data_IF_467443096961
#
_entry.id   IF_467443096961
#
_cell.length_a   1.000
_cell.length_b   1.000
_cell.length_c   1.000
_cell.angle_alpha   90.00
_cell.angle_beta   90.00
_cell.angle_gamma   90.00
#
_symmetry.space_group_name_H-M   'P 1'
#
loop_
_entity.id
_entity.type
_entity.pdbx_description
1 polymer ?
#
# COMPACT_ATOMS: atom_id res chain seq x y z
N UNK A 1 -4.32 12.29 -25.18
CA UNK A 1 -5.08 12.03 -25.97
C UNK A 1 -6.41 11.85 -25.66
N UNK A 2 -6.85 12.14 -24.32
CA UNK A 2 -8.00 11.66 -24.05
C UNK A 2 -8.67 12.99 -23.83
N UNK A 3 -7.84 14.46 -23.48
CA UNK A 3 -8.76 15.55 -23.51
C UNK A 3 -8.84 16.18 -25.03
N UNK A 4 -8.31 15.70 -26.01
CA UNK A 4 -9.02 16.27 -27.16
C UNK A 4 -10.25 15.48 -27.69
N UNK A 5 -10.78 14.64 -27.13
CA UNK A 5 -11.65 13.59 -28.54
C UNK A 5 -13.05 14.21 -27.20
N UNK A 6 -13.75 13.92 -25.90
CA UNK A 6 -14.93 14.83 -25.03
C UNK A 6 -14.30 15.77 -24.18
N UNK A 7 -14.34 16.74 -23.34
CA UNK A 7 -14.41 17.37 -22.32
C UNK A 7 -15.05 16.75 -21.15
N UNK A 8 -16.04 16.25 -21.65
CA UNK A 8 -17.13 15.92 -20.75
C UNK A 8 -16.25 14.49 -19.91
N UNK A 9 -16.58 13.48 -20.79
CA UNK A 9 -16.18 12.15 -20.27
C UNK A 9 -14.54 12.43 -19.38
N UNK A 10 -14.06 13.37 -20.19
CA UNK A 10 -12.35 13.51 -19.53
C UNK A 10 -12.51 14.49 -17.97
N UNK A 11 -13.39 15.30 -17.68
CA UNK A 11 -13.97 15.99 -16.55
C UNK A 11 -14.57 14.73 -15.39
N UNK A 12 -15.45 13.92 -15.90
CA UNK A 12 -15.92 12.60 -15.45
C UNK A 12 -14.93 11.71 -14.64
N UNK A 13 -14.21 11.01 -15.46
CA UNK A 13 -13.18 10.32 -15.28
C UNK A 13 -12.29 10.86 -14.36
N UNK A 14 -11.51 12.76 -14.20
CA UNK A 14 -11.21 13.24 -13.39
C UNK A 14 -11.30 13.38 -11.86
N UNK A 15 -13.06 13.39 -12.36
CA UNK A 15 -13.89 13.63 -10.86
C UNK A 15 -13.54 12.55 -10.30
N UNK A 16 -13.71 10.97 -11.00
CA UNK A 16 -13.77 9.39 -10.08
C UNK A 16 -12.33 9.52 -9.42
N UNK A 17 -11.31 9.78 -10.40
CA UNK A 17 -9.97 9.86 -10.04
C UNK A 17 -9.47 10.39 -8.56
N UNK A 18 -10.26 11.65 -8.31
CA UNK A 18 -9.77 12.76 -7.55
C UNK A 18 -10.77 12.18 -6.25
N UNK A 19 -12.01 11.52 -6.71
CA UNK A 19 -12.72 10.73 -5.29
C UNK A 19 -11.89 9.90 -4.70
N UNK A 20 -11.33 8.84 -5.68
CA UNK A 20 -11.07 7.53 -5.52
C UNK A 20 -9.65 7.83 -4.40
N UNK A 21 -8.99 8.61 -4.66
CA UNK A 21 -7.40 9.55 -4.45
C UNK A 21 -8.08 9.79 -3.06
N UNK A 22 -8.58 10.73 -2.68
CA UNK A 22 -9.09 11.33 -1.58
C UNK A 22 -9.32 10.38 -0.35
N UNK A 23 -10.66 9.44 -0.87
CA UNK A 23 -10.79 8.27 -0.61
C UNK A 23 -9.45 7.48 0.26
N UNK A 24 -8.63 7.13 -1.00
CA UNK A 24 -7.09 6.35 -0.40
C UNK A 24 -6.47 7.37 0.85
N UNK A 25 -6.41 8.41 0.44
CA UNK A 25 -5.55 9.67 1.26
C UNK A 25 -6.13 9.68 2.53
N UNK A 26 -7.64 9.51 3.00
CA UNK A 26 -8.42 9.77 3.58
C UNK A 26 -8.07 7.92 4.96
N UNK A 27 -8.20 7.09 4.26
CA UNK A 27 -8.05 5.82 5.00
C UNK A 27 -6.69 5.61 5.50
N UNK A 28 -5.59 6.40 4.53
CA UNK A 28 -4.09 6.08 4.95
C UNK A 28 -4.04 6.81 6.30
N UNK A 29 -4.21 8.25 6.51
CA UNK A 29 -4.14 9.50 6.92
C UNK A 29 -4.90 8.77 8.40
N UNK A 30 -5.83 8.08 8.64
CA UNK A 30 -6.37 7.37 9.80
C UNK A 30 -5.36 6.31 10.31
N UNK A 31 -4.97 5.28 9.39
CA UNK A 31 -4.21 4.29 9.37
C UNK A 31 -3.09 4.50 10.45
N UNK A 32 -2.19 5.60 9.37
CA UNK A 32 -0.74 5.24 9.18
C UNK A 32 -0.15 5.91 10.89
N UNK A 33 -1.02 6.43 12.23
CA UNK A 33 -0.72 6.35 13.26
C UNK A 33 -1.14 5.44 14.22
N UNK A 34 -2.15 4.88 13.26
CA UNK A 34 -2.17 3.05 14.28
C UNK A 34 -1.46 2.32 14.44
N UNK A 35 -1.17 2.25 12.97
CA UNK A 35 0.69 1.76 12.58
C UNK A 35 1.44 1.46 13.82
N UNK A 36 1.78 2.74 14.19
CA UNK A 36 2.87 3.20 15.38
C UNK A 36 2.36 2.36 16.35
N UNK A 37 0.82 2.27 16.61
CA UNK A 37 0.53 1.94 18.33
C UNK A 37 0.60 0.56 18.14
N UNK A 38 -0.08 -0.01 16.71
CA UNK A 38 0.48 -1.83 16.21
C UNK A 38 2.08 -2.09 16.82
N UNK A 39 2.60 -0.91 16.54
CA UNK A 39 4.30 -1.35 17.07
C UNK A 39 4.79 -1.49 18.22
N UNK A 40 4.21 -0.12 18.93
CA UNK A 40 4.44 -0.24 20.16
C UNK A 40 4.12 -1.55 21.37
N UNK A 41 2.66 -1.69 20.50
CA UNK A 41 2.11 -3.24 21.47
C UNK A 41 2.90 -4.19 20.96
N UNK A 42 3.67 -4.16 19.73
CA UNK A 42 4.05 -5.58 19.95
C UNK A 42 5.21 -5.70 20.43
N UNK A 43 6.06 -4.53 20.53
CA UNK A 43 7.01 -4.88 21.38
C UNK A 43 7.17 -4.83 22.85
N UNK A 44 5.98 -4.30 23.60
CA UNK A 44 5.24 -4.60 24.72
C UNK A 44 5.25 -5.93 24.94
N UNK A 45 4.08 -6.89 23.81
CA UNK A 45 3.97 -8.25 24.11
C UNK A 45 5.14 -8.87 23.61
N UNK A 46 6.22 -8.69 23.26
CA UNK A 46 7.85 -8.95 22.88
C UNK A 46 8.19 -9.54 24.43
N UNK A 47 8.51 -7.99 24.83
CA UNK A 47 8.73 -7.87 26.14
C UNK A 47 8.57 -8.63 27.33
N UNK A 48 6.82 -8.99 27.28
CA UNK A 48 6.39 -10.32 28.31
C UNK A 48 6.96 -11.34 28.14
N UNK A 49 6.33 -11.85 26.61
CA UNK A 49 6.96 -13.07 26.57
C UNK A 49 8.16 -13.10 26.61
N UNK A 50 8.91 -12.05 26.76
CA UNK A 50 10.82 -12.42 27.10
C UNK A 50 10.99 -12.38 28.46
N UNK A 51 10.28 -11.60 29.08
CA UNK A 51 10.30 -11.71 30.61
C UNK A 51 9.99 -12.82 31.17
N UNK A 52 9.05 -13.70 30.32
CA UNK A 52 7.92 -15.20 31.27
C UNK A 52 8.73 -16.38 30.84
N UNK A 53 9.61 -16.17 29.11
CA UNK A 53 10.64 -17.00 29.01
C UNK A 53 11.75 -17.25 29.89
N UNK A 54 12.36 -16.28 30.23
CA UNK A 54 13.54 -15.55 30.89
C UNK A 54 12.96 -16.36 32.51
N UNK A 55 12.16 -15.93 33.20
CA UNK A 55 11.99 -16.52 34.50
C UNK A 55 11.04 -17.10 34.61
N UNK A 56 10.87 -18.53 33.81
CA UNK A 56 9.69 -19.35 33.86
C UNK A 56 9.95 -20.26 34.79
N UNK A 57 11.33 -20.76 34.87
CA UNK A 57 11.28 -21.49 36.41
C UNK A 57 11.02 -20.95 38.10
N UNK A 58 10.87 -19.66 37.95
CA UNK A 58 10.45 -18.60 38.91
C UNK A 58 8.88 -18.92 39.01
N UNK A 59 8.56 -18.23 37.99
CA UNK A 59 6.66 -18.20 37.37
C UNK A 59 6.56 -19.90 37.89
N UNK A 60 7.14 -21.13 37.25
CA UNK A 60 6.70 -22.30 37.72
C UNK A 60 6.97 -22.09 39.64
N UNK A 61 8.03 -21.85 39.77
CA UNK A 61 8.19 -22.18 41.56
C UNK A 61 7.20 -21.49 42.78
N UNK A 62 6.66 -20.76 42.26
CA UNK A 62 5.42 -19.50 42.77
C UNK A 62 4.32 -20.27 42.08
N UNK A 63 3.37 -20.39 41.61
CA UNK A 63 2.77 -20.89 40.94
C UNK A 63 1.97 -20.31 39.93
N UNK A 64 2.64 -18.95 39.69
CA UNK A 64 2.35 -17.31 39.08
C UNK A 64 1.68 -17.23 37.75
N UNK A 65 1.68 -18.42 36.63
CA UNK A 65 1.05 -18.65 35.54
C UNK A 65 -0.02 -17.78 35.29
N UNK A 66 -0.59 -17.95 36.19
CA UNK A 66 -2.30 -17.07 36.13
C UNK A 66 -2.22 -15.69 35.92
N UNK A 67 -1.31 -15.18 36.75
CA UNK A 67 -0.63 -13.69 37.01
C UNK A 67 0.16 -13.60 35.48
N UNK A 68 0.75 -14.43 35.07
CA UNK A 68 1.72 -13.75 33.66
C UNK A 68 0.61 -14.01 32.56
N UNK A 69 0.16 -14.56 32.63
CA UNK A 69 -1.36 -14.84 31.38
C UNK A 69 -2.10 -13.54 31.39
N UNK A 70 -2.44 -13.04 32.73
CA UNK A 70 -3.43 -11.98 32.53
C UNK A 70 -2.04 -10.64 32.05
N UNK A 71 -1.19 -10.53 32.36
CA UNK A 71 0.13 -9.75 32.30
C UNK A 71 0.28 -9.96 30.35
N UNK A 72 0.35 -10.69 29.78
CA UNK A 72 0.07 -11.13 28.21
C UNK A 72 -0.73 -10.80 27.91
N UNK A 73 -2.36 -10.91 28.42
CA UNK A 73 -4.10 -11.05 27.47
C UNK A 73 -4.23 -9.84 27.40
N UNK A 74 -3.99 -8.82 28.44
CA UNK A 74 -4.12 -7.22 28.69
C UNK A 74 -3.86 -6.63 27.24
N UNK A 75 -2.27 -6.63 26.78
CA UNK A 75 -1.35 -5.80 25.59
C UNK A 75 -1.92 -6.60 24.26
N UNK A 76 -1.87 -7.90 24.48
CA UNK A 76 -2.32 -8.98 23.37
C UNK A 76 -3.89 -8.59 23.09
N UNK A 77 -5.17 -8.11 23.79
CA UNK A 77 -6.22 -7.88 23.87
C UNK A 77 -6.36 -6.33 23.33
N UNK A 78 -5.48 -5.70 23.62
CA UNK A 78 -5.60 -4.30 23.01
C UNK A 78 -4.89 -4.15 21.79
N UNK A 79 -3.93 -5.03 21.34
CA UNK A 79 -2.94 -5.40 19.79
C UNK A 79 -4.32 -5.91 18.87
N UNK A 80 -5.46 -6.88 19.14
CA UNK A 80 -6.55 -7.27 18.44
C UNK A 80 -7.67 -6.29 18.22
N UNK A 81 -7.81 -5.77 19.37
CA UNK A 81 -8.76 -4.77 19.14
C UNK A 81 -8.22 -3.52 18.02
N UNK A 82 -7.32 -2.89 18.22
CA UNK A 82 -6.08 -2.52 17.30
C UNK A 82 -6.66 -2.71 15.82
N UNK A 83 -5.71 -3.92 15.75
CA UNK A 83 -5.94 -4.79 14.27
C UNK A 83 -7.21 -4.96 13.64
N UNK A 84 -8.56 -5.38 14.68
CA UNK A 84 -9.60 -5.32 14.13
C UNK A 84 -10.21 -4.16 13.52
N UNK A 85 -10.10 -2.49 14.03
CA UNK A 85 -10.54 -1.44 13.51
C UNK A 85 -9.08 -1.31 12.33
N UNK A 86 -8.48 -1.88 12.21
CA UNK A 86 -7.50 -1.48 10.88
C UNK A 86 -8.25 -2.15 9.97
N UNK A 87 -8.26 -3.46 10.11
CA UNK A 87 -8.90 -4.32 9.24
C UNK A 87 -10.28 -4.05 8.64
N UNK A 88 -11.31 -3.65 9.34
CA UNK A 88 -12.33 -2.85 9.12
C UNK A 88 -12.52 -1.70 8.30
N UNK A 89 -11.37 -0.39 8.55
CA UNK A 89 -11.16 0.04 7.28
C UNK A 89 -10.58 -0.29 6.19
N UNK A 90 -9.78 -1.34 5.87
CA UNK A 90 -9.59 -2.40 5.26
C UNK A 90 -10.11 -2.92 3.82
N UNK A 91 -11.02 -3.51 5.04
CA UNK A 91 -12.02 -4.00 4.25
C UNK A 91 -13.49 -3.13 3.36
N UNK A 92 -13.44 -1.90 3.76
CA UNK A 92 -14.26 -0.93 3.61
C UNK A 92 -13.74 -0.32 1.95
N UNK A 93 -12.23 -0.68 1.39
CA UNK A 93 -11.48 -0.40 0.38
C UNK A 93 -12.15 -0.77 -0.88
N UNK A 94 -12.17 -2.23 -0.73
CA UNK A 94 -12.57 -3.16 -1.90
C UNK A 94 -13.88 -2.80 -2.37
N UNK A 95 -14.67 -2.31 -1.41
CA UNK A 95 -16.52 -1.84 -2.49
C UNK A 95 -16.16 -0.72 -2.97
N UNK A 96 -15.37 0.17 -2.17
CA UNK A 96 -15.15 1.63 -2.49
C UNK A 96 -14.40 1.58 -3.58
N UNK A 97 -13.23 0.62 -3.82
CA UNK A 97 -12.50 0.23 -5.32
C UNK A 97 -13.37 -0.62 -6.35
N UNK A 98 -14.20 -1.12 -5.66
CA UNK A 98 -15.11 -1.47 -6.83
C UNK A 98 -16.57 -1.04 -7.35
N UNK A 99 -16.92 0.02 -6.44
CA UNK A 99 -18.11 1.03 -6.84
C UNK A 99 -17.20 1.75 -7.76
N UNK A 100 -16.27 2.29 -7.39
CA UNK A 100 -15.20 3.30 -8.19
C UNK A 100 -15.17 3.17 -9.62
N UNK A 101 -14.79 1.95 -9.80
CA UNK A 101 -14.61 1.30 -11.11
C UNK A 101 -15.45 1.07 -11.98
N UNK A 102 -16.78 0.42 -11.49
CA UNK A 102 -17.77 -0.08 -12.16
C UNK A 102 -18.44 0.98 -12.22
N UNK A 103 -18.49 1.94 -10.90
CA UNK A 103 -19.28 3.13 -11.25
C UNK A 103 -18.70 4.10 -12.56
N UNK A 104 -17.60 4.71 -12.78
CA UNK A 104 -17.04 5.28 -13.76
C UNK A 104 -17.34 4.36 -14.91
N UNK A 105 -17.01 2.98 -15.38
CA UNK A 105 -17.80 2.55 -16.29
C UNK A 105 -18.80 2.78 -16.61
N UNK A 106 -19.91 2.44 -15.74
CA UNK A 106 -21.57 2.84 -16.24
C UNK A 106 -21.76 4.46 -16.55
N UNK A 107 -21.07 5.24 -15.83
CA UNK A 107 -21.39 6.85 -16.58
C UNK A 107 -20.90 6.98 -17.48
N UNK A 108 -19.58 6.33 -18.00
CA UNK A 108 -18.67 6.34 -19.37
C UNK A 108 -19.58 5.92 -20.61
N UNK A 109 -20.47 4.59 -19.99
CA UNK A 109 -21.16 4.11 -20.85
C UNK A 109 -22.95 4.71 -21.22
N UNK A 110 -23.47 5.64 -20.06
CA UNK A 110 -24.59 6.46 -20.24
C UNK A 110 -24.41 7.72 -20.82
N UNK A 111 -23.24 8.15 -20.78
CA UNK A 111 -23.15 9.33 -21.53
C UNK A 111 -22.37 9.14 -22.61
N UNK A 112 -21.94 8.21 -23.24
CA UNK A 112 -21.24 7.40 -24.07
C UNK A 112 -22.70 6.95 -25.49
N UNK A 113 -23.63 6.59 -24.46
CA UNK A 113 -24.67 6.34 -25.11
C UNK A 113 -25.74 7.51 -25.53
N UNK A 114 -26.05 8.33 -24.58
CA UNK A 114 -26.33 10.22 -25.07
C UNK A 114 -25.67 10.07 -26.35
N UNK A 115 -24.32 10.48 -26.52
CA UNK A 115 -23.94 10.90 -27.29
C UNK A 115 -24.27 10.01 -28.64
N UNK A 116 -24.11 9.06 -28.55
CA UNK A 116 -24.37 8.22 -29.85
C UNK A 116 -25.67 8.39 -30.23
N UNK A 117 -26.73 8.61 -29.52
CA UNK A 117 -27.79 9.23 -29.82
C UNK A 117 -28.42 10.30 -29.98
N UNK A 118 -27.38 11.47 -30.18
CA UNK A 118 -27.11 12.80 -30.43
C UNK A 118 -26.76 12.88 -32.06
N UNK A 119 -26.16 11.13 -32.31
CA UNK A 119 -25.58 11.79 -33.60
C UNK A 119 -27.18 10.83 -34.65
N UNK A 120 -27.50 11.81 -36.06
CA UNK A 120 -28.71 11.38 -36.75
C UNK A 120 -28.47 10.24 -37.39
N UNK A 121 -29.81 9.78 -37.54
CA UNK A 121 -30.08 8.15 -37.78
C UNK A 121 -29.67 8.02 -39.31
N UNK A 122 -29.75 9.56 -39.68
CA UNK A 122 -28.76 9.18 -41.38
C UNK A 122 -27.80 9.00 -41.88
N UNK A 123 -26.82 9.12 -40.63
CA UNK A 123 -25.18 8.89 -40.96
C UNK A 123 -24.97 7.30 -39.45
N UNK A 124 -25.06 6.49 -40.33
CA UNK A 124 -25.07 5.09 -39.57
C UNK A 124 -23.43 4.76 -39.35
N UNK A 125 -22.35 5.60 -40.12
CA UNK A 125 -21.01 5.65 -40.41
C UNK A 125 -20.49 6.57 -38.63
N UNK A 126 -21.03 7.61 -39.01
CA UNK A 126 -20.82 8.10 -37.60
C UNK A 126 -21.23 7.85 -35.99
N UNK A 127 -22.42 7.04 -36.09
CA UNK A 127 -22.59 6.65 -34.91
C UNK A 127 -21.63 5.46 -34.66
N UNK A 128 -21.04 4.32 -35.40
CA UNK A 128 -20.23 3.38 -35.23
C UNK A 128 -19.04 4.32 -34.94
N UNK A 129 -18.70 5.44 -35.44
CA UNK A 129 -17.04 5.81 -35.52
C UNK A 129 -17.37 6.45 -33.52
N UNK A 130 -18.43 7.30 -33.64
CA UNK A 130 -18.73 7.50 -31.92
C UNK A 130 -18.70 6.38 -30.69
N UNK A 131 -19.46 5.29 -31.10
CA UNK A 131 -19.89 3.81 -30.21
C UNK A 131 -18.58 3.26 -30.01
N UNK A 132 -17.45 3.27 -31.28
CA UNK A 132 -15.83 3.11 -30.80
C UNK A 132 -15.04 3.71 -29.99
N UNK A 133 -15.74 5.50 -30.14
CA UNK A 133 -14.60 6.18 -29.66
C UNK A 133 -15.44 6.29 -27.98
N UNK A 134 -16.44 5.65 -27.49
CA UNK A 134 -16.67 5.42 -26.28
C UNK A 134 -16.12 4.34 -25.95
N UNK A 135 -15.50 3.08 -26.59
CA UNK A 135 -14.99 2.07 -26.51
C UNK A 135 -13.86 2.21 -25.78
N UNK A 136 -13.47 2.67 -26.67
CA UNK A 136 -11.75 3.37 -26.74
C UNK A 136 -11.54 3.97 -25.29
N UNK A 137 -12.04 5.37 -25.13
CA UNK A 137 -12.66 5.90 -23.87
C UNK A 137 -12.45 5.07 -22.84
N UNK A 138 -13.35 4.36 -22.57
CA UNK A 138 -13.96 3.53 -21.44
C UNK A 138 -12.64 2.55 -20.67
N UNK A 139 -11.58 2.04 -21.91
CA UNK A 139 -10.64 1.48 -21.76
C UNK A 139 -9.32 2.19 -21.44
N UNK A 140 -9.07 3.27 -21.94
CA UNK A 140 -8.03 4.25 -21.20
C UNK A 140 -9.08 4.84 -20.07
N UNK A 141 -10.00 4.94 -19.65
CA UNK A 141 -10.09 5.31 -18.48
C UNK A 141 -9.92 4.26 -17.19
N UNK A 142 -10.66 3.16 -17.58
CA UNK A 142 -10.07 1.85 -16.50
C UNK A 142 -8.29 1.80 -16.12
N UNK A 143 -7.89 1.88 -17.41
CA UNK A 143 -5.67 2.37 -17.36
C UNK A 143 -5.45 3.38 -16.54
N UNK A 144 -6.19 4.44 -16.88
CA UNK A 144 -5.66 5.65 -16.01
C UNK A 144 -5.82 5.03 -14.34
N UNK A 145 -7.41 4.72 -13.95
CA UNK A 145 -7.30 4.48 -12.73
C UNK A 145 -6.60 3.06 -12.08
N UNK A 146 -6.23 2.29 -13.07
CA UNK A 146 -5.27 1.32 -12.83
C UNK A 146 -3.74 2.16 -12.42
N UNK A 147 -3.56 3.18 -13.32
CA UNK A 147 -2.17 3.54 -13.25
C UNK A 147 -1.93 4.35 -11.88
N UNK A 148 -2.82 4.69 -11.17
CA UNK A 148 -3.25 5.65 -10.17
C UNK A 148 -3.12 4.53 -8.72
N UNK A 149 -3.57 3.40 -9.09
CA UNK A 149 -3.74 2.43 -8.28
C UNK A 149 -2.55 1.79 -7.89
N UNK A 150 -1.53 1.42 -8.93
CA UNK A 150 -0.43 1.35 -9.01
C UNK A 150 0.83 2.27 -8.23
N UNK A 151 0.40 3.46 -8.91
CA UNK A 151 1.25 4.32 -7.93
C UNK A 151 1.02 4.38 -6.61
N UNK A 152 -0.39 4.26 -5.92
CA UNK A 152 -0.08 4.10 -4.77
C UNK A 152 0.35 3.13 -3.79
N UNK A 153 0.41 1.88 -4.55
CA UNK A 153 1.50 1.09 -4.53
C UNK A 153 2.64 1.11 -3.98
N UNK A 154 3.16 1.53 -5.36
CA UNK A 154 4.65 2.16 -5.17
C UNK A 154 5.18 3.06 -4.14
N UNK A 155 4.62 4.07 -3.80
CA UNK A 155 4.12 4.86 -2.53
C UNK A 155 4.22 4.03 -1.23
N UNK A 156 3.71 3.31 -1.19
CA UNK A 156 4.08 2.26 0.26
C UNK A 156 5.13 1.90 0.14
N UNK A 157 5.56 0.77 -0.76
CA UNK A 157 7.01 0.58 -1.03
C UNK A 157 7.96 1.13 -0.92
N UNK A 158 7.93 2.47 -1.05
CA UNK A 158 9.38 4.31 -1.44
C UNK A 158 9.73 4.07 0.11
N UNK A 159 9.32 4.32 1.21
CA UNK A 159 9.98 3.99 2.27
C UNK A 159 10.79 2.87 2.58
N UNK A 160 10.54 1.73 2.35
CA UNK A 160 10.76 0.44 2.28
C UNK A 160 12.33 0.18 1.91
N UNK A 161 12.13 0.70 0.57
CA UNK A 161 13.25 0.67 -0.26
C UNK A 161 13.86 1.56 0.02
N UNK A 162 13.68 2.90 0.56
CA UNK A 162 15.05 3.50 1.17
C UNK A 162 15.40 3.02 2.18
N UNK A 163 15.02 2.58 3.08
CA UNK A 163 15.55 1.75 4.12
C UNK A 163 16.63 0.97 4.06
N UNK A 164 16.67 -0.08 3.00
CA UNK A 164 17.27 -0.72 2.31
C UNK A 164 18.09 -0.28 1.72
N UNK A 165 18.02 0.78 0.58
CA UNK A 165 19.52 1.74 0.24
C UNK A 165 20.19 1.92 0.82
N UNK A 166 19.93 2.67 2.24
CA UNK A 166 20.60 3.08 2.54
C UNK A 166 21.65 2.47 3.87
N UNK A 167 20.79 0.95 4.46
CA UNK A 167 21.54 0.19 4.60
C UNK A 167 22.94 -0.43 3.62
N UNK A 168 22.40 -0.61 2.56
CA UNK A 168 23.37 -1.46 0.91
C UNK A 168 24.55 -0.17 1.59
N UNK A 169 24.34 1.09 0.56
CA UNK A 169 25.15 1.66 1.11
C UNK A 169 26.10 2.44 2.34
N UNK A 170 25.23 1.91 3.33
CA UNK A 170 26.13 1.96 4.76
C UNK A 170 26.95 0.59 4.77
N UNK A 171 27.08 -0.17 4.04
CA UNK A 171 27.53 -1.24 3.78
C UNK A 171 28.71 -1.04 2.65
N UNK A 172 28.22 -0.69 1.32
CA UNK A 172 29.18 -0.43 0.25
C UNK A 172 30.11 0.68 0.89
N UNK A 173 30.32 1.43 1.25
CA UNK A 173 30.68 2.52 1.67
C UNK A 173 31.67 2.96 3.06
N UNK A 174 31.85 1.44 3.75
CA UNK A 174 32.56 0.98 4.51
C UNK A 174 33.91 0.04 3.61
N UNK A 175 34.85 1.28 3.69
CA UNK A 175 36.45 1.21 3.92
C UNK A 175 36.78 -0.02 4.40
N UNK A 176 37.78 -1.10 3.97
CA UNK A 176 38.51 -1.86 4.55
C UNK A 176 39.18 -1.67 5.74
N UNK A 177 39.21 -1.52 6.78
CA UNK A 177 40.00 -1.59 7.93
C UNK A 177 41.14 -2.28 7.60
N UNK A 178 41.65 -2.95 7.12
CA UNK A 178 42.48 -4.35 7.09
C UNK A 178 43.36 -3.64 5.57
N UNK A 179 44.33 -3.18 5.72
CA UNK A 179 45.32 -2.33 4.32
C UNK A 179 46.30 -3.28 4.20
N UNK A 180 46.67 -4.21 3.40
CA UNK A 180 48.06 -4.68 3.29
C UNK A 180 49.11 -3.70 3.48
N UNK A 181 50.11 -5.01 4.22
CA UNK A 181 51.31 -4.14 4.78
C UNK A 181 52.02 -3.64 3.52
N UNK A 182 52.93 -2.88 3.90
CA UNK A 182 53.95 -2.45 3.17
C UNK A 182 54.94 -3.53 2.78
N UNK A 183 54.92 -4.43 3.41
CA UNK A 183 56.19 -5.96 3.16
C UNK A 183 55.45 -7.12 2.07
N UNK A 184 56.02 -6.90 1.03
CA UNK A 184 56.04 -7.89 -0.19
C UNK A 184 56.80 -8.79 0.01
N UNK A 185 57.78 -8.94 0.55
CA UNK A 185 58.71 -9.97 0.72
C UNK A 185 59.48 -10.84 1.96
N UNK A 186 58.96 -11.95 2.43
CA UNK A 186 59.85 -12.39 3.41
C UNK A 186 61.22 -12.07 3.37
N UNK A 187 61.32 -11.67 4.27
CA UNK A 187 63.03 -11.85 4.64
C UNK A 187 63.91 -12.98 4.86
N UNK A 188 63.13 -13.87 5.51
CA UNK A 188 63.66 -15.20 5.45
C UNK A 188 62.96 -16.06 5.28
N UNK A 189 63.48 -17.22 4.09
CA UNK A 189 62.80 -18.31 3.75
C UNK A 189 63.00 -19.17 5.12
N UNK A 190 61.54 -19.58 5.27
CA UNK A 190 61.26 -20.31 6.39
C UNK A 190 62.16 -22.14 6.31
N UNK A 191 62.74 -22.36 7.31
CA UNK A 191 63.29 -24.24 7.17
C UNK A 191 62.41 -24.74 8.11
#
# INVERSE_FOLDING_TARGET
KILGKSWELSAVTAAFVVVICATILTIMSICLPRFRMVQKLTDRINRVARENLTGINVVHAFNAEDYQNAKFDVPSGEMMNLQLKNQRLFALMQPVMGLGMNGLALVIYWLGAALVNAVPLSDPAGRLGMFSEVVVFSTYATYVVMSFMMLVMIFMLLPQAQVSAERINEVLDKSSSIVSGSVTECAESGT
#
